data_IF_712114070360
#
_entry.id   IF_712114070360
#
_cell.length_a   1.000
_cell.length_b   1.000
_cell.length_c   1.000
_cell.angle_alpha   90.00
_cell.angle_beta   90.00
_cell.angle_gamma   90.00
#
_symmetry.space_group_name_H-M   'P 1'
#
loop_
_entity.id
_entity.type
_entity.pdbx_description
1 polymer ?
#
# COMPACT_ATOMS: atom_id res chain seq x y z
N UNK A 1 3.94 23.19 -3.75
CA UNK A 1 4.21 21.93 -4.64
C UNK A 1 3.14 21.43 -5.63
N UNK A 2 3.48 21.44 -6.98
CA UNK A 2 2.81 21.57 -8.27
C UNK A 2 2.44 19.39 -8.18
N UNK A 3 0.74 19.78 -8.15
CA UNK A 3 0.61 18.15 -8.43
C UNK A 3 0.69 18.38 -9.96
N UNK A 4 1.93 16.79 -10.50
CA UNK A 4 2.22 16.86 -12.33
C UNK A 4 0.76 16.45 -12.85
N UNK A 5 0.09 16.95 -13.85
CA UNK A 5 -0.87 16.91 -14.56
C UNK A 5 -1.38 15.79 -14.16
N UNK A 6 -2.52 15.02 -14.05
CA UNK A 6 -2.76 13.08 -14.70
C UNK A 6 -2.96 13.67 -15.84
N UNK A 7 -2.87 12.12 -16.81
CA UNK A 7 -3.09 11.84 -17.56
C UNK A 7 -4.19 11.76 -18.40
N UNK A 8 -4.47 12.39 -19.28
CA UNK A 8 -5.89 13.14 -19.93
C UNK A 8 -6.89 11.97 -20.23
N UNK A 9 -6.94 10.47 -19.57
CA UNK A 9 -7.54 10.31 -19.48
C UNK A 9 -7.89 9.73 -18.01
N UNK A 10 -7.69 10.42 -17.63
CA UNK A 10 -8.31 10.77 -15.89
C UNK A 10 -9.67 11.63 -15.42
N UNK A 11 -10.69 11.54 -15.21
CA UNK A 11 -11.47 12.61 -14.40
C UNK A 11 -10.82 12.75 -13.06
N UNK A 12 -10.35 14.01 -12.79
CA UNK A 12 -10.50 14.64 -11.45
C UNK A 12 -11.49 15.50 -10.51
N UNK A 13 -12.08 14.73 -9.60
CA UNK A 13 -12.94 15.20 -8.34
C UNK A 13 -12.10 15.39 -7.34
N UNK A 14 -12.59 16.46 -6.72
CA UNK A 14 -12.05 17.14 -5.35
C UNK A 14 -12.36 16.11 -4.20
N UNK A 15 -11.79 15.68 -3.21
CA UNK A 15 -12.20 15.06 -2.58
C UNK A 15 -11.46 14.98 -1.26
N UNK A 16 -11.47 14.93 0.40
CA UNK A 16 -10.85 14.65 1.44
C UNK A 16 -11.21 13.42 2.37
N UNK A 17 -10.39 12.49 2.16
CA UNK A 17 -10.73 11.21 3.32
C UNK A 17 -10.26 11.50 4.64
N UNK A 18 -10.48 12.17 5.11
CA UNK A 18 -10.26 13.11 6.52
C UNK A 18 -11.75 13.89 6.61
N UNK A 19 -12.22 14.06 5.54
CA UNK A 19 -14.11 14.73 5.54
C UNK A 19 -15.01 14.25 4.63
N UNK A 20 -15.16 12.86 4.99
CA UNK A 20 -15.93 11.60 3.79
C UNK A 20 -17.25 12.30 3.12
N UNK A 21 -17.46 12.78 3.76
CA UNK A 21 -19.30 14.02 2.75
C UNK A 21 -18.23 14.44 1.72
N UNK A 22 -17.37 15.09 1.69
CA UNK A 22 -17.02 15.79 0.30
C UNK A 22 -15.91 14.40 -0.77
N UNK A 23 -16.21 13.45 -0.54
CA UNK A 23 -15.81 12.28 -1.09
C UNK A 23 -17.19 11.45 -1.77
N UNK A 24 -17.99 11.56 -1.20
CA UNK A 24 -19.66 11.27 -1.71
C UNK A 24 -19.72 11.33 -3.36
N UNK A 25 -19.74 12.88 -3.88
CA UNK A 25 -19.51 12.75 -5.39
C UNK A 25 -18.68 12.19 -6.02
N UNK A 26 -17.20 12.15 -5.46
CA UNK A 26 -16.39 11.47 -6.26
C UNK A 26 -16.67 9.68 -6.59
N UNK A 27 -17.68 9.12 -6.27
CA UNK A 27 -18.79 8.22 -5.83
C UNK A 27 -19.63 7.80 -7.04
N UNK A 28 -20.48 8.27 -7.43
CA UNK A 28 -21.15 8.12 -8.58
C UNK A 28 -20.47 7.65 -9.70
N UNK A 29 -21.41 6.70 -10.29
CA UNK A 29 -20.95 6.13 -11.39
C UNK A 29 -19.69 4.82 -10.83
N UNK A 30 -18.94 4.90 -9.78
CA UNK A 30 -17.73 4.13 -9.50
C UNK A 30 -18.61 2.14 -8.87
N UNK A 31 -17.45 1.16 -9.94
CA UNK A 31 -17.66 -0.04 -9.31
C UNK A 31 -16.80 -0.33 -9.03
N UNK A 32 -15.41 0.26 -8.70
CA UNK A 32 -14.36 -0.32 -7.72
C UNK A 32 -13.59 1.10 -7.25
N UNK A 33 -13.33 0.99 -6.25
CA UNK A 33 -12.78 1.85 -5.28
C UNK A 33 -11.48 1.44 -4.83
N UNK A 34 -10.03 1.96 -5.18
CA UNK A 34 -8.65 1.97 -4.73
C UNK A 34 -8.44 2.74 -3.14
N UNK A 35 -8.24 2.11 -2.10
CA UNK A 35 -8.38 3.03 -0.86
C UNK A 35 -7.36 3.45 -0.47
N UNK A 36 -7.19 4.17 0.07
CA UNK A 36 -5.45 4.57 0.93
C UNK A 36 -6.08 4.73 2.28
N UNK A 37 -5.37 4.29 3.33
CA UNK A 37 -5.25 4.09 4.82
C UNK A 37 -5.74 5.62 5.21
N UNK A 38 -6.74 6.09 5.88
CA UNK A 38 -6.82 6.71 7.15
C UNK A 38 -8.16 6.15 8.06
N UNK A 39 -7.71 5.52 8.90
CA UNK A 39 -8.60 4.59 9.88
C UNK A 39 -9.89 5.37 10.37
N UNK A 40 -9.10 6.71 10.47
CA UNK A 40 -10.43 7.69 11.48
C UNK A 40 -11.51 7.42 11.10
N UNK A 41 -11.76 7.65 9.73
CA UNK A 41 -12.85 7.98 8.90
C UNK A 41 -13.35 6.83 7.72
N UNK A 42 -12.16 5.31 7.82
CA UNK A 42 -12.26 4.46 6.88
C UNK A 42 -13.58 4.08 6.59
N UNK A 43 -14.82 3.99 8.07
CA UNK A 43 -15.98 3.30 8.28
C UNK A 43 -17.04 4.01 7.75
N UNK A 44 -17.14 5.29 7.55
CA UNK A 44 -17.96 6.69 6.57
C UNK A 44 -17.33 6.20 5.29
N UNK A 45 -16.70 6.19 4.79
CA UNK A 45 -16.11 5.98 3.65
C UNK A 45 -16.71 5.02 2.84
N UNK A 46 -16.65 3.78 3.50
CA UNK A 46 -17.19 2.53 2.87
C UNK A 46 -18.58 2.13 3.09
N UNK A 47 -19.10 2.62 4.30
CA UNK A 47 -20.54 3.32 3.87
C UNK A 47 -21.01 4.25 2.77
N UNK A 48 -20.47 5.24 2.50
CA UNK A 48 -21.20 5.96 1.48
C UNK A 48 -20.36 4.85 -0.19
N UNK A 49 -19.62 4.89 -0.34
CA UNK A 49 -18.69 3.74 -1.27
C UNK A 49 -20.11 2.42 -0.94
N UNK A 50 -20.69 1.67 -0.27
CA UNK A 50 -21.87 0.90 -0.33
C UNK A 50 -22.94 1.44 -0.67
N UNK A 51 -23.58 2.62 -0.11
CA UNK A 51 -24.73 3.26 -0.43
C UNK A 51 -24.67 3.89 -2.12
N UNK A 52 -23.49 4.20 -2.45
CA UNK A 52 -23.23 4.93 -4.01
C UNK A 52 -23.40 3.47 -4.95
N UNK A 53 -22.93 2.30 -4.97
CA UNK A 53 -23.27 1.27 -5.63
C UNK A 53 -21.75 0.82 -5.90
N UNK A 54 -20.58 1.25 -5.34
CA UNK A 54 -19.59 0.35 -5.35
C UNK A 54 -19.95 -0.74 -5.28
N UNK A 55 -18.89 -1.47 -5.97
CA UNK A 55 -19.27 -3.23 -5.82
C UNK A 55 -17.82 -3.73 -5.00
N UNK A 56 -16.77 -3.44 -5.23
CA UNK A 56 -15.72 -3.51 -4.49
C UNK A 56 -14.55 -2.72 -4.65
N UNK A 57 -13.78 -2.87 -3.01
CA UNK A 57 -12.71 -2.18 -2.43
C UNK A 57 -11.27 -2.81 -2.83
N UNK A 58 -10.41 -2.06 -3.15
CA UNK A 58 -8.75 -2.38 -2.96
C UNK A 58 -8.48 -1.63 -1.92
N UNK A 59 -7.95 -2.04 -0.81
CA UNK A 59 -7.51 -1.34 0.17
C UNK A 59 -6.09 -1.20 0.11
N UNK A 60 -5.03 0.01 -0.11
CA UNK A 60 -3.80 0.00 0.68
C UNK A 60 -3.93 0.04 2.30
N UNK A 61 -2.86 -1.54 2.40
CA UNK A 61 -2.90 -1.61 3.63
C UNK A 61 -1.09 -1.76 3.79
N UNK A 62 -0.62 -2.41 5.35
CA UNK A 62 0.83 -2.45 5.06
C UNK A 62 1.14 -4.37 5.53
N UNK A 63 2.65 -4.91 5.35
CA UNK A 63 2.43 -6.02 6.08
C UNK A 63 2.84 -6.37 7.48
N UNK A 64 2.57 -4.71 8.06
CA UNK A 64 2.65 -4.92 9.68
C UNK A 64 1.05 -5.09 10.34
N UNK A 65 0.10 -4.76 9.65
CA UNK A 65 -1.48 -4.60 10.09
C UNK A 65 -1.67 -6.10 10.69
N UNK A 66 -1.02 -6.80 11.01
CA UNK A 66 -1.34 -8.09 11.74
C UNK A 66 -0.61 -8.44 12.99
N UNK A 67 0.61 -7.44 13.45
CA UNK A 67 1.84 -7.51 14.26
C UNK A 67 1.67 -6.33 15.01
N UNK A 68 0.95 -5.51 15.41
CA UNK A 68 0.56 -4.62 16.05
C UNK A 68 0.34 -3.10 15.67
N UNK A 69 0.50 -3.39 14.50
CA UNK A 69 -0.10 -1.94 13.81
C UNK A 69 -1.93 -1.31 13.61
N UNK A 70 -2.25 -0.95 14.41
CA UNK A 70 -3.30 -0.28 14.51
C UNK A 70 -4.07 0.07 13.77
N UNK A 71 -2.45 1.04 13.41
CA UNK A 71 -3.54 1.78 11.70
C UNK A 71 -3.80 0.89 10.51
N UNK A 72 -3.01 0.23 10.18
CA UNK A 72 -3.56 -0.88 8.75
C UNK A 72 -4.69 -1.39 9.27
N UNK A 73 -4.99 -2.01 11.02
CA UNK A 73 -5.24 -3.02 11.13
C UNK A 73 -6.83 -2.44 11.56
N UNK A 74 -7.31 -1.21 11.61
CA UNK A 74 -8.11 -0.73 11.50
C UNK A 74 -9.08 -0.59 10.22
N UNK A 75 -8.37 -0.14 9.19
CA UNK A 75 -8.49 -0.08 7.91
C UNK A 75 -8.60 -1.30 7.13
N UNK A 76 -8.56 -2.51 7.40
CA UNK A 76 -8.81 -3.66 7.13
C UNK A 76 -10.27 -4.76 7.50
N UNK A 77 -10.34 -4.00 9.39
CA UNK A 77 -11.44 -4.68 9.52
C UNK A 77 -12.77 -3.55 8.89
N UNK A 78 -12.87 -2.67 9.02
CA UNK A 78 -14.04 -1.73 8.35
C UNK A 78 -14.23 -2.27 6.78
N UNK A 79 -12.88 -2.47 6.14
CA UNK A 79 -13.51 -2.89 4.95
C UNK A 79 -14.03 -4.50 4.53
N UNK A 80 -13.34 -5.19 5.87
CA UNK A 80 -13.94 -6.64 6.10
C UNK A 80 -15.07 -6.90 6.65
N UNK A 81 -15.65 -5.96 7.37
CA UNK A 81 -17.00 -6.07 7.53
C UNK A 81 -18.37 -4.97 6.93
N UNK A 82 -17.64 -4.87 6.01
CA UNK A 82 -18.54 -4.19 4.48
C UNK A 82 -19.40 -5.19 3.69
N UNK A 83 -20.35 -5.08 3.25
CA UNK A 83 -20.61 -6.37 2.36
C UNK A 83 -20.01 -5.93 0.75
N UNK A 84 -19.34 -5.04 0.73
CA UNK A 84 -18.30 -5.05 -0.34
C UNK A 84 -17.37 -6.22 -1.05
N UNK A 85 -17.38 -6.81 -2.16
CA UNK A 85 -16.13 -7.28 -2.34
C UNK A 85 -15.15 -6.67 -1.85
N UNK A 86 -13.74 -7.29 -1.04
CA UNK A 86 -12.51 -6.56 -1.15
C UNK A 86 -11.13 -7.10 -0.98
N UNK A 87 -10.04 -6.59 -1.16
CA UNK A 87 -8.96 -7.08 -1.53
C UNK A 87 -7.92 -6.08 -0.80
N UNK A 88 -7.06 -6.36 0.36
CA UNK A 88 -5.84 -5.42 1.39
C UNK A 88 -4.90 -5.78 1.04
N UNK A 89 -4.28 -4.57 0.30
CA UNK A 89 -2.55 -5.04 -0.49
C UNK A 89 -1.79 -4.74 1.12
N UNK A 90 -0.96 -5.35 0.90
CA UNK A 90 -0.16 -5.26 2.23
C UNK A 90 1.71 -5.16 1.84
N UNK A 91 1.96 -4.41 1.35
CA UNK A 91 3.40 -3.96 0.75
C UNK A 91 4.31 -3.97 2.09
N UNK A 92 5.24 -4.13 2.12
CA UNK A 92 6.47 -3.64 3.62
C UNK A 92 7.07 -2.65 3.08
N UNK A 93 8.15 -2.02 2.62
CA UNK A 93 8.91 -1.04 2.03
C UNK A 93 8.00 -0.53 0.46
N UNK A 94 7.98 0.73 0.34
CA UNK A 94 8.15 1.18 -1.17
C UNK A 94 9.48 1.44 -1.53
N UNK A 95 9.65 1.22 -2.75
CA UNK A 95 11.05 1.78 -3.67
C UNK A 95 11.21 3.05 -3.20
N UNK A 96 9.60 4.00 -3.55
CA UNK A 96 9.81 5.61 -3.42
C UNK A 96 10.27 6.23 -2.39
N UNK A 97 9.97 5.34 -0.98
CA UNK A 97 10.32 6.04 0.15
C UNK A 97 12.05 5.82 0.09
N UNK A 98 13.22 5.87 -0.41
CA UNK A 98 14.48 5.70 -0.78
C UNK A 98 14.68 7.53 -0.86
N UNK A 99 13.46 7.92 -1.61
CA UNK A 99 13.73 9.54 -1.90
C UNK A 99 13.59 10.53 -0.40
N UNK A 100 13.25 9.40 0.17
CA UNK A 100 13.11 10.57 1.70
C UNK A 100 15.01 10.83 1.65
N UNK A 101 15.86 9.61 1.83
CA UNK A 101 16.95 10.19 2.16
C UNK A 101 18.47 11.26 0.43
N UNK A 102 16.95 11.41 -0.24
CA UNK A 102 17.64 12.08 -1.31
C UNK A 102 18.18 13.46 -1.06
N UNK A 103 18.03 14.18 -0.14
CA UNK A 103 18.98 14.95 0.00
C UNK A 103 19.78 14.77 0.85
N UNK A 104 19.73 13.69 1.69
CA UNK A 104 21.42 13.62 2.64
C UNK A 104 22.49 12.64 1.49
N UNK A 105 21.87 12.00 0.51
CA UNK A 105 22.42 11.29 -0.56
C UNK A 105 22.73 12.84 -1.12
N UNK A 106 22.53 13.73 -2.06
CA UNK A 106 23.00 14.71 -2.72
C UNK A 106 24.42 15.56 -1.66
N UNK A 107 23.84 15.45 -0.55
CA UNK A 107 24.30 16.92 0.00
C UNK A 107 25.95 16.04 0.98
N UNK A 108 25.38 14.48 1.27
CA UNK A 108 27.29 13.81 2.23
C UNK A 108 27.39 12.87 1.58
N UNK A 109 26.66 11.91 0.47
CA UNK A 109 26.50 10.55 0.15
C UNK A 109 26.41 9.62 1.12
N UNK A 110 25.73 9.67 2.26
CA UNK A 110 25.74 9.06 3.49
C UNK A 110 24.53 9.04 4.11
N UNK A 111 23.75 8.13 3.71
CA UNK A 111 22.44 7.96 4.70
C UNK A 111 22.24 7.80 6.57
N UNK A 112 21.92 8.19 7.32
CA UNK A 112 21.95 7.88 8.47
C UNK A 112 20.45 7.16 9.25
N UNK A 113 20.53 6.02 9.48
CA UNK A 113 19.58 5.02 10.12
C UNK A 113 19.90 4.09 11.08
N UNK A 114 18.71 3.86 12.37
CA UNK A 114 18.90 3.54 13.70
C UNK A 114 19.13 2.25 13.40
N UNK A 115 19.08 1.57 11.98
CA UNK A 115 19.37 -0.05 12.07
C UNK A 115 19.49 -0.79 10.47
N UNK A 116 21.32 0.13 10.24
CA UNK A 116 22.17 0.21 8.97
C UNK A 116 22.22 -1.52 8.26
N UNK A 117 22.06 -2.30 8.94
CA UNK A 117 22.18 -3.88 8.38
C UNK A 117 20.75 -4.62 8.17
N UNK A 118 19.90 -3.56 8.90
CA UNK A 118 18.50 -4.49 8.30
C UNK A 118 18.16 -4.75 7.32
N UNK A 119 17.55 -5.91 6.91
CA UNK A 119 17.16 -5.67 5.30
C UNK A 119 15.52 -5.48 5.33
N UNK A 120 15.22 -4.68 4.94
CA UNK A 120 13.94 -4.84 4.70
C UNK A 120 12.74 -5.46 2.89
N UNK A 121 11.87 -5.96 2.66
CA UNK A 121 11.37 -5.74 1.68
C UNK A 121 10.84 -4.74 0.97
N UNK A 122 11.22 -4.59 0.06
CA UNK A 122 11.02 -3.38 -0.74
C UNK A 122 10.47 -3.71 -2.35
N UNK A 123 8.87 -3.15 -2.75
CA UNK A 123 8.71 -3.47 -3.70
C UNK A 123 8.04 -2.12 -4.21
N UNK A 124 8.49 -2.04 -5.35
CA UNK A 124 8.25 -0.68 -6.58
C UNK A 124 6.74 -0.77 -6.48
N UNK A 125 6.05 0.95 -6.76
CA UNK A 125 4.75 1.66 -6.50
C UNK A 125 4.18 0.68 -8.09
N UNK A 126 4.53 0.58 -9.15
CA UNK A 126 4.20 0.40 -10.06
C UNK A 126 3.68 -1.32 -10.25
N UNK A 127 3.95 -2.36 -9.32
CA UNK A 127 3.99 -3.60 -9.00
C UNK A 127 3.01 -3.56 -7.84
N UNK A 128 3.16 -2.66 -6.79
CA UNK A 128 1.41 -2.74 -5.99
C UNK A 128 0.53 -1.93 -7.38
N UNK A 129 -0.12 -0.93 -7.99
CA UNK A 129 -0.63 -0.90 -8.73
C UNK A 129 -0.99 -1.33 -10.01
N UNK A 130 -0.36 -2.64 -10.39
CA UNK A 130 0.07 -3.75 -11.45
C UNK A 130 -0.98 -5.00 -10.64
N UNK A 131 -0.67 -4.96 -9.13
CA UNK A 131 -1.75 -5.81 -8.62
C UNK A 131 -3.33 -5.19 -8.24
N UNK A 132 -3.18 -4.01 -7.78
CA UNK A 132 -4.59 -3.41 -7.83
C UNK A 132 -5.46 -3.38 -8.97
N UNK A 133 -5.09 -3.43 -10.05
CA UNK A 133 -5.43 -3.28 -11.46
C UNK A 133 -5.93 -4.79 -11.66
N UNK A 134 -5.00 -5.82 -11.09
CA UNK A 134 -5.40 -7.01 -11.74
C UNK A 134 -6.61 -7.64 -11.08
N UNK A 135 -7.48 -7.22 -9.87
CA UNK A 135 -8.62 -7.31 -9.24
C UNK A 135 -8.03 -8.94 -9.02
N UNK A 136 -7.00 -9.48 -8.42
CA UNK A 136 -6.32 -10.89 -7.79
C UNK A 136 -6.57 -10.81 -6.08
N UNK A 137 -7.60 -11.55 -5.91
CA UNK A 137 -7.74 -12.35 -4.43
C UNK A 137 -6.80 -12.34 -3.96
N UNK A 138 -6.12 -11.36 -3.55
CA UNK A 138 -5.03 -12.22 -2.57
C UNK A 138 -5.80 -12.30 -0.91
N UNK A 139 -5.66 -13.49 -0.31
CA UNK A 139 -6.64 -13.87 0.12
C UNK A 139 -5.12 -14.55 0.93
N UNK A 140 -4.58 -13.88 1.85
CA UNK A 140 -3.49 -14.48 3.27
C UNK A 140 -4.23 -14.14 4.64
N UNK A 141 -5.57 -14.96 4.64
CA UNK A 141 -5.92 -15.14 6.10
C UNK A 141 -4.71 -16.48 6.54
N UNK A 142 -3.81 -16.38 6.65
CA UNK A 142 -3.18 -16.71 7.74
C UNK A 142 -1.77 -16.18 7.83
N UNK A 143 -1.38 -16.13 8.80
CA UNK A 143 0.19 -16.01 9.34
C UNK A 143 0.89 -17.42 8.84
N UNK A 144 1.03 -17.60 7.85
CA UNK A 144 2.06 -18.85 8.24
C UNK A 144 3.47 -18.31 9.39
N UNK A 145 3.50 -18.97 10.22
CA UNK A 145 3.54 -19.63 11.54
C UNK A 145 5.34 -18.72 11.62
N UNK A 146 5.41 -17.64 12.43
CA UNK A 146 6.97 -17.20 12.65
C UNK A 146 7.70 -17.92 12.53
N UNK A 147 8.59 -18.15 11.39
CA UNK A 147 10.24 -18.93 11.63
C UNK A 147 10.78 -18.20 13.11
N UNK A 148 10.82 -18.57 14.16
CA UNK A 148 11.65 -18.70 15.18
C UNK A 148 13.16 -17.99 14.69
N UNK A 149 13.16 -16.67 14.05
CA UNK A 149 14.67 -16.12 14.44
C UNK A 149 14.69 -16.22 15.61
N UNK A 150 15.35 -17.55 16.09
CA UNK A 150 16.44 -17.56 17.46
C UNK A 150 17.24 -16.19 16.99
N UNK A 151 17.26 -15.50 18.22
CA UNK A 151 18.15 -14.80 19.07
C UNK A 151 19.03 -14.78 19.40
N UNK A 152 20.49 -15.12 18.63
CA UNK A 152 21.31 -15.97 18.69
C UNK A 152 22.42 -14.41 19.38
N UNK A 153 22.51 -14.40 20.34
CA UNK A 153 23.97 -13.91 21.34
C UNK A 153 24.50 -13.91 20.61
N UNK A 154 25.99 -12.86 20.62
CA UNK A 154 26.88 -12.93 19.87
C UNK A 154 28.02 -13.88 20.53
N UNK A 155 28.61 -14.49 19.43
CA UNK A 155 30.06 -14.78 19.26
C UNK A 155 30.90 -15.10 17.46
N UNK A 156 31.69 -14.74 17.81
CA UNK A 156 32.97 -14.80 16.81
C UNK A 156 32.70 -15.73 15.31
N UNK A 157 32.46 -15.45 14.07
CA UNK A 157 33.82 -15.86 13.22
C UNK A 157 33.05 -17.33 12.19
N UNK A 158 32.64 -16.76 11.06
CA UNK A 158 32.49 -18.11 10.20
C UNK A 158 31.93 -17.48 8.94
N UNK A 159 32.34 -17.42 8.11
CA UNK A 159 31.84 -16.98 6.12
C UNK A 159 30.83 -18.19 6.31
N UNK A 160 29.42 -18.25 5.59
CA UNK A 160 28.77 -18.56 5.01
C UNK A 160 28.39 -17.66 3.96
N UNK A 161 28.16 -18.67 2.91
CA UNK A 161 27.63 -17.74 1.60
C UNK A 161 25.79 -17.81 1.42
N UNK A 162 25.69 -16.54 0.43
CA UNK A 162 24.26 -16.35 0.70
C UNK A 162 23.42 -17.82 -0.49
N UNK A 163 22.47 -17.96 -0.08
CA UNK A 163 21.49 -19.03 -1.04
C UNK A 163 21.05 -17.76 -2.41
N UNK A 164 21.22 -18.45 -3.19
CA UNK A 164 20.52 -18.67 -4.47
C UNK A 164 18.74 -18.79 -4.80
N UNK A 165 18.55 -17.75 -5.24
CA UNK A 165 17.17 -17.36 -5.73
C UNK A 165 16.59 -17.77 -7.00
N UNK A 166 16.21 -19.07 -7.64
CA UNK A 166 16.29 -18.76 -9.39
C UNK A 166 15.22 -18.14 -9.73
N UNK A 167 14.89 -17.65 -10.71
CA UNK A 167 14.76 -16.84 -11.20
C UNK A 167 13.51 -16.59 -11.63
N UNK A 168 12.41 -15.83 -11.47
CA UNK A 168 10.44 -15.69 -12.05
C UNK A 168 10.47 -15.12 -13.45
N UNK A 169 10.03 -16.04 -14.98
CA UNK A 169 10.10 -15.47 -15.59
C UNK A 169 8.58 -14.70 -15.42
N UNK A 170 8.62 -13.08 -16.62
CA UNK A 170 7.50 -12.57 -16.96
C UNK A 170 6.60 -12.89 -17.76
N UNK A 171 5.10 -12.54 -17.46
CA UNK A 171 4.15 -12.79 -18.41
C UNK A 171 3.94 -11.55 -19.55
N UNK A 172 3.62 -11.21 -20.64
CA UNK A 172 3.60 -10.28 -21.54
C UNK A 172 2.56 -9.71 -21.83
N UNK A 173 2.38 -8.23 -21.89
CA UNK A 173 1.34 -7.53 -22.42
C UNK A 173 0.75 -6.95 -21.24
N UNK A 174 0.98 -5.35 -21.33
CA UNK A 174 -0.34 -4.55 -20.38
C UNK A 174 -1.28 -3.94 -21.17
N UNK A 175 -2.01 -4.44 -22.19
CA UNK A 175 -3.28 -3.58 -23.01
C UNK A 175 -4.49 -3.76 -22.43
N UNK A 176 -4.78 -3.41 -21.56
CA UNK A 176 -6.27 -2.80 -21.16
C UNK A 176 -6.41 -2.79 -19.64
N UNK A 177 -7.24 -1.73 -19.10
CA UNK A 177 -8.20 -0.94 -18.20
C UNK A 177 -7.32 0.03 -17.46
N UNK A 178 -7.51 1.35 -17.74
CA UNK A 178 -7.54 2.53 -17.30
C UNK A 178 -7.64 2.66 -15.51
N UNK A 179 -7.42 3.74 -15.04
CA UNK A 179 -7.00 3.59 -13.50
C UNK A 179 -7.06 4.92 -13.05
N UNK A 180 -7.85 5.25 -12.18
CA UNK A 180 -7.82 6.59 -11.26
C UNK A 180 -7.20 6.42 -10.16
N UNK A 181 -6.62 7.91 -10.21
CA UNK A 181 -6.11 8.49 -8.62
C UNK A 181 -6.54 9.54 -7.80
N UNK A 182 -6.80 8.97 -6.66
CA UNK A 182 -6.84 10.05 -6.29
C UNK A 182 -5.67 10.78 -5.46
N UNK A 183 -5.37 11.65 -4.95
CA UNK A 183 -4.36 12.26 -4.28
C UNK A 183 -4.99 13.04 -3.04
N UNK A 184 -5.40 12.93 -2.28
CA UNK A 184 -5.20 13.11 -0.77
C UNK A 184 -4.10 14.02 -0.30
N UNK A 185 -4.72 15.53 0.00
CA UNK A 185 -2.94 16.01 0.66
C UNK A 185 -3.38 15.78 2.48
N UNK A 186 -2.14 15.49 3.19
CA UNK A 186 -2.45 15.75 4.55
C UNK A 186 -1.32 14.95 5.52
N UNK A 187 -0.50 15.97 5.16
CA UNK A 187 0.66 15.89 6.57
C UNK A 187 0.78 17.22 6.79
N UNK A 188 0.40 18.39 7.77
CA UNK A 188 1.18 19.08 8.50
C UNK A 188 1.45 18.40 10.00
N UNK A 189 2.20 18.54 10.37
CA UNK A 189 2.89 19.16 11.62
C UNK A 189 2.30 19.88 12.75
#
# INVERSE_FOLDING_TARGET
MQIASPPDLVEVVEGDLTRPKTVAPALDGVKLVFLFPVPETVAEIVDLAAAAGVRRIVALSCGSAGHGDGHHLAVERAVAASRLEWTCLRPYGLMSNALLWAPDVRAASVVRAPHGRFCYPHVHPADVAAVAVSGRHLHHLRPRGAHPGRAGTTDRGGDRPAPQIPGAERPRDPRAMGIMGMVGRGYRS
#
